data_IF_494546355146
#
_entry.id   IF_494546355146
#
_cell.length_a   1.000
_cell.length_b   1.000
_cell.length_c   1.000
_cell.angle_alpha   90.00
_cell.angle_beta   90.00
_cell.angle_gamma   90.00
#
_symmetry.space_group_name_H-M   'P 1'
#
loop_
_entity.id
_entity.type
_entity.pdbx_description
1 polymer ?
#
# COMPACT_ATOMS: atom_id res chain seq x y z
N UNK A 1 8.20 2.12 -9.47
CA UNK A 1 7.90 0.49 -9.99
C UNK A 1 6.97 -0.24 -8.74
N UNK A 2 6.12 -1.25 -8.98
CA UNK A 2 5.60 -2.12 -7.48
C UNK A 2 6.12 -2.09 -6.48
N UNK A 3 7.40 -2.59 -6.75
CA UNK A 3 8.23 -2.66 -5.91
C UNK A 3 8.76 -1.97 -4.70
N UNK A 4 9.33 -0.72 -5.67
CA UNK A 4 9.73 0.78 -4.55
C UNK A 4 8.31 0.85 -4.22
N UNK A 5 7.45 1.30 -4.88
CA UNK A 5 5.93 1.60 -3.58
C UNK A 5 5.96 1.18 -2.98
N UNK A 6 5.88 -0.79 -2.72
CA UNK A 6 5.48 -1.40 -1.62
C UNK A 6 6.77 -0.93 -0.53
N UNK A 7 7.81 -1.26 -0.80
CA UNK A 7 9.04 -0.42 -0.20
C UNK A 7 8.78 0.81 0.63
N UNK A 8 8.42 1.84 0.01
CA UNK A 8 8.13 2.95 0.75
C UNK A 8 7.00 3.19 1.10
N UNK A 9 5.92 2.26 1.05
CA UNK A 9 4.92 2.28 1.84
C UNK A 9 4.96 1.34 3.25
N UNK A 10 6.07 0.61 3.58
CA UNK A 10 6.55 0.26 4.52
C UNK A 10 7.33 1.19 4.95
N UNK A 11 8.75 1.13 4.55
CA UNK A 11 9.68 2.24 5.14
C UNK A 11 9.28 3.55 5.87
N UNK A 12 8.23 4.45 5.04
CA UNK A 12 7.75 5.16 5.18
C UNK A 12 6.41 5.92 6.42
N UNK A 13 5.52 4.70 5.93
CA UNK A 13 4.53 4.34 6.54
C UNK A 13 4.06 3.47 7.34
N UNK A 14 4.86 2.61 7.55
CA UNK A 14 4.85 1.02 8.14
C UNK A 14 3.63 0.23 7.36
N UNK A 15 3.12 0.58 6.36
CA UNK A 15 2.34 -0.27 5.66
C UNK A 15 3.17 -1.37 4.69
N UNK A 16 3.12 -2.45 5.21
CA UNK A 16 2.89 -3.68 4.34
C UNK A 16 1.99 -3.99 3.49
N UNK A 17 2.69 -4.55 2.31
CA UNK A 17 2.08 -4.77 0.79
C UNK A 17 2.53 -5.48 -0.06
N UNK A 18 2.24 -6.17 -0.92
CA UNK A 18 2.64 -7.15 -1.86
C UNK A 18 3.00 -6.44 -3.06
N UNK A 19 3.85 -6.29 -3.63
CA UNK A 19 4.29 -5.97 -5.17
C UNK A 19 3.88 -6.85 -6.38
N UNK A 20 3.10 -6.56 -7.24
CA UNK A 20 2.91 -7.13 -8.35
C UNK A 20 3.61 -7.05 -9.28
N UNK A 21 3.99 -7.59 -10.24
CA UNK A 21 4.73 -7.39 -11.67
C UNK A 21 4.65 -8.41 -12.56
N UNK A 22 3.27 -8.50 -13.21
CA UNK A 22 3.43 -9.57 -14.32
C UNK A 22 1.94 -9.13 -14.90
N UNK A 23 2.39 -9.63 -16.56
CA UNK A 23 0.59 -9.18 -17.48
C UNK A 23 -0.41 -9.12 -16.91
N UNK A 24 -0.97 -8.13 -17.46
CA UNK A 24 -2.56 -8.01 -16.90
C UNK A 24 -2.84 -7.46 -15.55
N UNK A 25 -1.69 -7.29 -14.71
CA UNK A 25 -1.64 -7.11 -13.00
C UNK A 25 -0.31 -6.31 -13.16
N UNK A 26 -0.08 -5.33 -12.93
CA UNK A 26 1.16 -4.09 -11.91
C UNK A 26 0.40 -3.21 -11.43
N UNK A 27 1.25 -3.28 -10.02
CA UNK A 27 1.10 -2.80 -8.57
C UNK A 27 0.76 -3.31 -7.42
N UNK A 28 0.38 -2.92 -6.36
CA UNK A 28 0.46 -2.91 -4.70
C UNK A 28 -0.62 -3.72 -4.94
N UNK A 29 -0.66 -5.26 -3.65
CA UNK A 29 -2.40 -5.82 -3.55
C UNK A 29 -1.78 -5.32 -2.20
N UNK A 30 -3.39 -4.76 -1.57
CA UNK A 30 -3.75 -4.34 0.15
C UNK A 30 -4.86 -5.61 0.27
N UNK A 31 -4.99 -6.31 1.28
CA UNK A 31 -5.95 -6.88 1.72
C UNK A 31 -6.45 -6.55 3.01
N UNK A 32 -7.67 -5.90 3.26
CA UNK A 32 -8.11 -5.44 4.54
C UNK A 32 -8.80 -6.81 5.31
N UNK A 33 -8.99 -6.90 6.55
CA UNK A 33 -9.02 -8.04 7.02
C UNK A 33 -10.67 -7.46 8.14
N UNK A 34 -11.33 -8.28 8.82
CA UNK A 34 -12.16 -7.94 10.36
C UNK A 34 -11.46 -7.20 11.03
N UNK A 35 -10.28 -7.52 11.61
CA UNK A 35 -9.47 -6.63 12.49
C UNK A 35 -8.79 -5.08 12.21
N UNK A 36 -9.12 -4.69 10.45
CA UNK A 36 -8.72 -3.38 10.32
C UNK A 36 -9.66 -2.63 10.49
N UNK A 37 -9.17 -1.56 11.15
CA UNK A 37 -9.80 -0.49 11.65
C UNK A 37 -10.14 0.69 10.49
N UNK A 38 -11.22 0.98 10.85
CA UNK A 38 -11.28 2.54 9.86
C UNK A 38 -10.38 3.36 10.23
N UNK A 39 -9.38 3.36 11.09
CA UNK A 39 -8.22 4.06 11.29
C UNK A 39 -7.17 3.83 10.43
N UNK A 40 -6.60 2.17 10.82
CA UNK A 40 -5.71 2.00 9.73
C UNK A 40 -6.31 2.83 7.78
N UNK A 41 -7.07 2.11 7.47
CA UNK A 41 -8.07 2.20 6.18
C UNK A 41 -8.00 4.44 5.99
N UNK A 42 -7.88 4.72 7.05
CA UNK A 42 -7.46 5.93 6.78
C UNK A 42 -6.30 6.76 6.67
N UNK A 43 -5.00 5.83 7.29
CA UNK A 43 -3.81 5.88 7.34
C UNK A 43 -3.17 5.04 5.86
N UNK A 44 -3.88 4.26 5.25
CA UNK A 44 -3.51 4.03 3.80
C UNK A 44 -3.97 4.79 2.84
N UNK A 45 -4.62 5.32 3.19
CA UNK A 45 -5.36 6.80 2.53
C UNK A 45 -4.50 8.05 2.50
N UNK A 46 -3.95 8.23 3.95
CA UNK A 46 -3.20 9.01 3.62
C UNK A 46 -1.95 9.21 3.38
N UNK A 47 -1.22 7.78 3.51
CA UNK A 47 -0.05 7.56 2.65
C UNK A 47 -0.37 7.66 1.32
N UNK A 48 -1.28 7.38 0.53
CA UNK A 48 -1.10 7.04 -0.89
C UNK A 48 -1.43 8.21 -1.33
N UNK A 49 -1.87 9.35 -0.76
CA UNK A 49 -2.03 10.57 -1.08
C UNK A 49 -0.43 11.66 -1.22
N UNK A 50 0.07 11.21 -0.52
CA UNK A 50 1.39 12.26 -0.26
C UNK A 50 2.61 10.76 -1.09
N UNK A 51 2.31 9.77 -0.98
CA UNK A 51 3.14 9.48 -1.98
C UNK A 51 2.95 9.92 -3.41
N UNK A 52 1.50 10.15 -3.83
CA UNK A 52 1.60 10.95 -5.07
C UNK A 52 1.50 12.31 -5.64
N UNK A 53 1.65 13.23 -4.50
CA UNK A 53 2.30 14.44 -4.59
C UNK A 53 3.64 14.73 -5.33
#
# INVERSE_FOLDING_TARGET
EPAELAERLMNEHRIYTAAINRPGVRGVRVTPNVYTTKGELNALVSAIKTLSA
#
